data_IF_112717296099
#
_entry.id   IF_112717296099
#
_cell.length_a   1.000
_cell.length_b   1.000
_cell.length_c   1.000
_cell.angle_alpha   90.00
_cell.angle_beta   90.00
_cell.angle_gamma   90.00
#
_symmetry.space_group_name_H-M   'P 1'
#
loop_
_entity.id
_entity.type
_entity.pdbx_description
1 polymer ?
#
# COMPACT_ATOMS: atom_id res chain seq x y z
N UNK A 1 10.34 -9.43 -22.65
CA UNK A 1 10.86 -8.88 -21.30
C UNK A 1 10.29 -7.20 -21.69
N UNK A 2 9.11 -6.80 -20.44
CA UNK A 2 8.97 -5.58 -20.79
C UNK A 2 9.64 -4.04 -20.38
N UNK A 3 10.89 -4.84 -19.76
CA UNK A 3 12.08 -3.13 -19.40
C UNK A 3 11.58 -2.61 -18.01
N UNK A 4 10.67 -2.79 -17.40
CA UNK A 4 10.62 -2.31 -16.23
C UNK A 4 11.38 -2.36 -15.00
N UNK A 5 12.17 -1.57 -14.47
CA UNK A 5 13.11 -1.74 -13.12
C UNK A 5 11.49 -1.78 -11.87
N UNK A 6 12.10 -2.68 -11.30
CA UNK A 6 11.31 -2.45 -10.15
C UNK A 6 11.51 -1.52 -9.27
N UNK A 7 13.05 -1.29 -8.64
CA UNK A 7 13.57 -0.24 -8.24
C UNK A 7 13.07 1.31 -8.56
N UNK A 8 12.10 1.68 -7.81
CA UNK A 8 11.33 2.97 -7.94
C UNK A 8 10.42 2.76 -8.91
N UNK A 9 9.99 2.01 -9.02
CA UNK A 9 8.37 1.92 -9.95
C UNK A 9 7.21 1.93 -8.77
N UNK A 10 6.51 3.27 -9.01
CA UNK A 10 5.35 3.08 -8.57
C UNK A 10 4.39 1.89 -8.37
N UNK A 11 3.89 1.46 -7.37
CA UNK A 11 3.00 0.35 -6.62
C UNK A 11 1.54 0.67 -6.34
N UNK A 12 0.66 0.39 -6.79
CA UNK A 12 -0.80 0.69 -5.66
C UNK A 12 -1.38 -0.73 -5.62
N UNK A 13 -1.88 -1.33 -4.41
CA UNK A 13 -2.36 -2.22 -4.51
C UNK A 13 -3.98 -2.48 -3.92
N UNK A 14 -4.83 -2.84 -4.24
CA UNK A 14 -6.07 -2.84 -4.40
C UNK A 14 -6.11 -4.12 -3.59
N UNK A 15 -7.27 -4.15 -2.69
CA UNK A 15 -7.15 -5.03 -1.24
C UNK A 15 -5.86 -5.27 -0.31
N UNK A 16 -6.41 -4.79 0.58
CA UNK A 16 -5.12 -5.47 1.83
C UNK A 16 -5.92 -6.27 2.97
N UNK A 17 -5.76 -7.72 2.36
CA UNK A 17 -6.05 -8.89 3.06
C UNK A 17 -4.76 -9.51 3.01
N UNK A 18 -4.72 -10.89 3.15
CA UNK A 18 -3.47 -11.67 3.13
C UNK A 18 -2.70 -11.52 1.93
N UNK A 19 -3.14 -11.71 1.01
CA UNK A 19 -2.35 -11.83 -0.10
C UNK A 19 -1.92 -10.31 -0.24
N UNK A 20 -2.76 -9.19 -0.47
CA UNK A 20 -2.23 -7.94 -0.59
C UNK A 20 -1.92 -7.09 0.10
N UNK A 21 -1.36 -7.52 1.51
CA UNK A 21 -0.30 -7.09 2.02
C UNK A 21 0.73 -7.49 1.61
N UNK A 22 1.22 -8.95 1.47
CA UNK A 22 2.11 -9.39 1.11
C UNK A 22 2.63 -9.23 0.02
N UNK A 23 1.59 -8.94 -1.14
CA UNK A 23 2.20 -8.09 -1.98
C UNK A 23 2.88 -6.62 -1.95
N UNK A 24 1.89 -6.44 -1.52
CA UNK A 24 2.93 -4.61 -1.49
C UNK A 24 3.99 -4.43 -0.51
N UNK A 25 4.26 -5.40 0.72
CA UNK A 25 5.51 -5.51 1.27
C UNK A 25 6.24 -6.21 0.85
N UNK A 26 6.04 -7.26 0.03
CA UNK A 26 7.34 -7.81 -1.19
C UNK A 26 7.89 -6.73 -2.48
N UNK A 27 7.02 -6.03 -2.86
CA UNK A 27 7.00 -4.70 -3.42
C UNK A 27 8.52 -3.63 -2.86
N UNK A 28 7.71 -3.35 -1.70
CA UNK A 28 8.36 -2.49 -1.27
C UNK A 28 9.54 -3.05 -0.65
N UNK A 29 9.93 -4.53 -0.29
CA UNK A 29 11.86 -5.00 -0.02
C UNK A 29 12.88 -5.08 -1.01
N UNK A 30 11.62 -5.32 -2.34
CA UNK A 30 12.42 -5.09 -3.78
C UNK A 30 12.46 -3.56 -4.11
N UNK A 31 12.25 -2.73 -3.58
CA UNK A 31 12.47 -1.52 -3.85
C UNK A 31 11.55 -0.71 -4.77
N UNK A 32 10.25 -0.55 -4.60
CA UNK A 32 8.91 0.01 -5.34
C UNK A 32 8.62 0.59 -4.41
N UNK A 33 8.16 1.93 -4.43
CA UNK A 33 7.17 2.59 -4.12
C UNK A 33 5.93 2.65 -4.13
N UNK A 34 5.42 2.04 -2.83
CA UNK A 34 3.92 1.79 -2.73
C UNK A 34 3.30 3.18 -2.60
N UNK A 35 2.13 3.31 -3.19
CA UNK A 35 2.03 4.83 -3.50
C UNK A 35 0.81 4.53 -2.98
N UNK A 36 -0.46 3.99 -2.77
CA UNK A 36 -1.61 3.52 -2.90
C UNK A 36 -1.96 2.22 -2.16
N UNK A 37 -2.76 2.30 -1.26
CA UNK A 37 -3.38 0.90 -0.87
C UNK A 37 -4.70 0.69 -0.48
N UNK A 38 -5.71 -0.16 -0.94
CA UNK A 38 -6.83 -0.17 -0.53
C UNK A 38 -7.54 -1.27 0.12
N UNK A 39 -8.60 -1.32 0.83
CA UNK A 39 -9.65 -2.68 1.55
C UNK A 39 -11.02 -2.21 1.31
N UNK A 40 -11.72 -3.00 1.74
CA UNK A 40 -13.43 -3.12 1.76
C UNK A 40 -14.11 -1.82 2.44
N UNK A 41 -12.94 -0.97 2.94
CA UNK A 41 -13.63 0.57 3.85
C UNK A 41 -12.91 1.48 2.80
N UNK A 42 -11.96 1.10 1.72
CA UNK A 42 -11.61 2.36 0.99
C UNK A 42 -10.23 2.43 1.08
N UNK A 43 -9.43 3.36 0.63
CA UNK A 43 -8.04 3.31 0.36
C UNK A 43 -6.76 4.42 1.05
N UNK A 44 -5.69 4.23 1.09
CA UNK A 44 -5.05 5.04 1.70
C UNK A 44 -3.92 6.07 0.82
N UNK A 45 -3.95 6.98 0.10
CA UNK A 45 -2.74 7.21 -0.71
C UNK A 45 -2.02 8.16 -0.55
N UNK A 46 -0.43 7.91 -0.46
CA UNK A 46 0.31 8.78 -0.31
C UNK A 46 1.22 8.91 -1.16
N UNK A 47 1.22 10.24 -2.04
CA UNK A 47 2.45 10.57 -3.07
C UNK A 47 3.69 10.59 -2.85
N UNK A 48 4.17 10.32 -1.38
CA UNK A 48 4.92 10.47 -1.12
C UNK A 48 5.89 8.69 -0.75
N UNK A 49 5.02 8.03 -0.78
CA UNK A 49 5.17 6.88 -0.44
C UNK A 49 4.58 6.32 0.88
N UNK A 50 4.35 4.77 0.86
CA UNK A 50 3.89 4.46 2.13
C UNK A 50 4.66 2.96 2.63
N UNK A 51 4.83 3.35 3.86
CA UNK A 51 5.69 1.34 4.13
C UNK A 51 4.09 0.45 4.26
N UNK A 52 4.45 -0.51 3.91
CA UNK A 52 3.30 -1.73 3.81
C UNK A 52 3.47 -1.87 5.45
N UNK A 53 4.43 -2.26 5.82
CA UNK A 53 4.32 -2.51 7.06
C UNK A 53 3.61 -1.14 8.67
N UNK A 54 4.15 -0.64 8.33
CA UNK A 54 3.28 0.35 9.42
C UNK A 54 1.75 0.34 9.08
N UNK A 55 1.19 0.26 7.68
CA UNK A 55 -0.25 0.21 7.08
C UNK A 55 -0.52 -0.89 7.88
N UNK A 56 -0.31 -2.45 8.27
CA UNK A 56 -0.61 -3.46 8.08
C UNK A 56 -0.82 -3.49 9.98
N UNK A 57 0.45 -2.63 10.48
CA UNK A 57 0.32 -2.34 11.70
C UNK A 57 -1.47 -1.64 11.70
N UNK A 58 -1.25 -0.09 11.43
CA UNK A 58 -2.53 0.32 11.78
C UNK A 58 -3.66 -0.16 10.91
N UNK A 59 -3.90 -0.80 9.77
CA UNK A 59 -5.52 -1.99 10.11
C UNK A 59 -5.81 -2.79 10.73
N UNK A 60 -4.11 -3.52 11.49
CA UNK A 60 -4.36 -4.60 12.51
C UNK A 60 -5.07 -4.14 13.78
N UNK A 61 -4.78 -2.22 14.30
CA UNK A 61 -5.17 -1.81 15.17
C UNK A 61 -6.58 -0.95 15.00
N UNK A 62 -7.01 -0.53 13.58
CA UNK A 62 -8.52 -0.17 13.38
C UNK A 62 -9.43 -0.93 12.64
N UNK A 63 -8.97 -1.69 11.87
CA UNK A 63 -9.29 -2.71 11.43
C UNK A 63 -9.28 -2.59 9.51
N UNK A 64 -9.23 -1.07 9.38
CA UNK A 64 -9.03 -0.73 8.04
C UNK A 64 -7.87 0.64 7.51
N UNK A 65 -7.14 -0.02 6.43
CA UNK A 65 -6.03 1.11 5.54
C UNK A 65 -6.61 2.75 5.73
N UNK A 66 -7.69 2.70 5.90
CA UNK A 66 -8.32 4.33 5.90
C UNK A 66 -8.05 4.77 6.99
N UNK A 67 -7.65 6.36 6.79
CA UNK A 67 -7.25 7.44 7.80
C UNK A 67 -5.69 6.85 8.19
N UNK A 68 -5.36 6.35 7.40
CA UNK A 68 -3.70 6.18 7.56
C UNK A 68 -2.94 7.47 7.63
N UNK A 69 -2.12 7.89 8.51
CA UNK A 69 -1.90 9.06 9.23
C UNK A 69 -0.62 9.50 8.24
N UNK A 70 -0.97 11.20 7.34
CA UNK A 70 -0.45 11.54 6.23
C UNK A 70 -0.64 11.13 4.71
N UNK A 71 -1.49 9.90 4.75
CA UNK A 71 -1.92 10.00 3.37
C UNK A 71 -3.18 10.35 3.34
N UNK A 72 -3.75 10.24 1.79
CA UNK A 72 -5.23 10.76 1.99
C UNK A 72 -6.04 9.43 1.80
N UNK A 73 -7.23 9.94 2.28
CA UNK A 73 -8.52 8.48 1.70
C UNK A 73 -8.98 8.61 0.41
N UNK A 74 -8.81 7.69 -0.02
CA UNK A 74 -9.34 7.25 -1.53
C UNK A 74 -10.78 6.83 -1.46
N UNK A 75 -11.71 6.40 -2.46
CA UNK A 75 -12.66 5.08 -2.78
C UNK A 75 -11.76 4.22 -3.70
N UNK A 76 -12.72 2.88 -3.54
CA UNK A 76 -12.31 1.83 -4.02
C UNK A 76 -12.54 2.18 -5.87
#
# INVERSE_FOLDING_TARGET
>A
NIGLKLKGATVAVQGYGNVGWNAAKIAYDWGCKVVAVSDSMGGACCAKGLNPYKVYEHKAKTGSVVNFKGCENITN
#
